data_IF_223997957062
#
_entry.id   IF_223997957062
#
_cell.length_a   1.000
_cell.length_b   1.000
_cell.length_c   1.000
_cell.angle_alpha   90.00
_cell.angle_beta   90.00
_cell.angle_gamma   90.00
#
_symmetry.space_group_name_H-M   'P 1'
#
loop_
_entity.id
_entity.type
_entity.pdbx_description
1 polymer ?
#
# COMPACT_ATOMS: atom_id res chain seq x y z
N UNK A 1 50.56 -23.41 -39.51
CA UNK A 1 51.07 -24.19 -40.52
C UNK A 1 51.16 -25.50 -40.22
N UNK A 2 49.69 -26.15 -40.41
CA UNK A 2 48.91 -26.41 -41.80
C UNK A 2 47.48 -26.65 -41.74
N UNK A 3 46.43 -26.31 -41.77
CA UNK A 3 46.06 -24.35 -41.67
C UNK A 3 44.57 -24.14 -42.45
N UNK A 4 43.68 -23.45 -41.93
CA UNK A 4 42.57 -23.07 -42.62
C UNK A 4 42.13 -23.49 -44.06
N UNK A 5 40.91 -23.97 -44.76
CA UNK A 5 40.59 -23.77 -45.94
C UNK A 5 39.13 -23.73 -45.84
N UNK A 6 38.49 -22.86 -46.67
CA UNK A 6 37.28 -22.31 -47.05
C UNK A 6 35.63 -22.09 -46.64
N UNK A 7 35.44 -20.90 -46.29
CA UNK A 7 34.42 -20.24 -46.85
C UNK A 7 33.90 -20.50 -48.13
N UNK A 8 33.02 -21.16 -48.30
CA UNK A 8 31.82 -20.61 -49.48
C UNK A 8 30.64 -21.84 -49.61
N UNK A 9 29.71 -21.38 -48.55
CA UNK A 9 28.10 -21.88 -49.17
C UNK A 9 27.07 -20.69 -48.69
N UNK A 10 26.63 -19.97 -49.86
CA UNK A 10 25.44 -19.26 -50.35
C UNK A 10 24.21 -18.94 -49.49
N UNK A 11 24.20 -18.04 -48.88
CA UNK A 11 23.10 -17.34 -48.26
C UNK A 11 21.66 -17.57 -49.14
N UNK A 12 20.70 -17.42 -48.57
CA UNK A 12 19.40 -17.53 -49.00
C UNK A 12 18.62 -18.51 -48.56
N UNK A 13 16.87 -18.39 -48.26
CA UNK A 13 16.20 -19.51 -48.16
C UNK A 13 15.75 -19.99 -46.55
N UNK A 14 15.40 -18.62 -45.88
CA UNK A 14 14.17 -19.15 -44.90
C UNK A 14 13.00 -18.12 -45.46
N UNK A 15 11.82 -18.50 -45.63
CA UNK A 15 10.90 -18.04 -46.51
C UNK A 15 10.24 -17.20 -45.23
N UNK A 16 9.98 -16.31 -45.34
CA UNK A 16 8.87 -15.53 -44.81
C UNK A 16 7.58 -16.20 -43.85
N UNK A 17 7.57 -16.00 -42.67
CA UNK A 17 6.14 -16.45 -41.65
C UNK A 17 4.93 -15.44 -42.23
N UNK A 18 4.06 -15.94 -42.67
CA UNK A 18 2.72 -15.05 -43.11
C UNK A 18 2.23 -14.77 -41.91
N UNK A 19 1.81 -13.61 -41.91
CA UNK A 19 0.79 -12.59 -41.00
C UNK A 19 -0.34 -13.39 -40.84
N UNK A 20 -0.70 -14.15 -39.90
CA UNK A 20 -1.60 -14.85 -39.60
C UNK A 20 -2.84 -14.01 -38.90
N UNK A 21 -3.58 -13.44 -39.37
CA UNK A 21 -4.80 -11.82 -38.90
C UNK A 21 -5.79 -12.98 -38.57
N UNK A 22 -5.71 -12.97 -36.97
CA UNK A 22 -6.42 -13.85 -36.31
C UNK A 22 -7.82 -13.35 -35.72
N UNK A 23 -8.51 -13.06 -36.57
CA UNK A 23 -10.07 -12.77 -36.40
C UNK A 23 -10.40 -12.28 -34.20
N UNK A 24 -10.05 -10.94 -34.04
CA UNK A 24 -10.55 -10.84 -32.75
C UNK A 24 -11.46 -9.27 -32.35
N UNK A 25 -10.67 -8.41 -33.84
CA UNK A 25 -10.82 -7.37 -33.99
C UNK A 25 -12.56 -6.80 -34.26
N UNK A 26 -13.41 -7.51 -34.77
CA UNK A 26 -14.71 -7.37 -35.52
C UNK A 26 -16.05 -7.67 -34.86
N UNK A 27 -16.14 -7.55 -33.64
CA UNK A 27 -16.97 -7.40 -32.58
C UNK A 27 -17.07 -6.14 -31.94
N UNK A 28 -16.07 -5.10 -31.93
CA UNK A 28 -16.58 -3.39 -30.89
C UNK A 28 -17.08 -2.64 -32.09
N UNK A 29 -17.67 -3.20 -33.06
CA UNK A 29 -18.69 -2.35 -33.73
C UNK A 29 -20.42 -2.52 -33.50
N UNK A 30 -20.65 -3.31 -33.26
CA UNK A 30 -22.03 -3.33 -32.95
C UNK A 30 -22.83 -3.58 -31.60
N UNK A 31 -21.72 -2.87 -30.26
CA UNK A 31 -22.38 -2.05 -29.42
C UNK A 31 -22.82 -0.96 -29.24
N UNK A 32 -22.68 -0.02 -30.06
CA UNK A 32 -22.64 1.07 -29.98
C UNK A 32 -23.91 2.33 -29.99
N UNK A 33 -25.02 1.13 -29.60
CA UNK A 33 -26.32 1.68 -30.06
C UNK A 33 -27.63 1.36 -28.62
N UNK A 34 -27.10 1.22 -27.33
CA UNK A 34 -28.31 1.31 -26.67
C UNK A 34 -27.88 2.40 -25.30
N UNK A 35 -27.57 3.60 -25.01
CA UNK A 35 -28.00 4.68 -23.59
C UNK A 35 -28.98 5.31 -24.04
N UNK A 36 -30.30 5.16 -23.32
CA UNK A 36 -31.28 6.23 -23.53
C UNK A 36 -30.93 7.49 -22.57
N UNK A 37 -31.35 8.67 -23.29
CA UNK A 37 -31.40 9.94 -22.14
C UNK A 37 -31.93 10.19 -21.11
N UNK A 38 -31.28 10.16 -19.84
CA UNK A 38 -32.09 10.54 -18.67
C UNK A 38 -32.06 12.08 -18.31
N UNK A 39 -32.38 13.18 -18.59
CA UNK A 39 -32.23 14.46 -18.12
C UNK A 39 -32.88 14.72 -16.93
N UNK A 40 -32.32 14.77 -16.28
CA UNK A 40 -32.73 14.82 -14.55
C UNK A 40 -32.42 15.72 -13.30
N UNK A 41 -32.00 16.92 -13.67
CA UNK A 41 -32.22 18.16 -12.84
C UNK A 41 -32.59 18.17 -11.40
N UNK A 42 -31.51 18.02 -10.96
CA UNK A 42 -31.76 18.46 -9.11
C UNK A 42 -30.23 18.89 -8.88
N UNK A 43 -30.41 20.59 -7.98
CA UNK A 43 -29.74 21.38 -8.13
C UNK A 43 -29.89 22.17 -6.63
N UNK A 44 -29.32 22.71 -5.87
CA UNK A 44 -28.65 23.59 -4.51
C UNK A 44 -29.04 22.25 -3.79
N UNK A 45 -28.22 22.23 -2.22
CA UNK A 45 -27.60 23.57 -1.90
C UNK A 45 -26.63 22.98 -1.06
N UNK A 46 -25.21 23.74 -2.02
CA UNK A 46 -23.92 23.49 -1.37
C UNK A 46 -23.98 25.21 -0.57
N UNK A 47 -24.01 25.05 1.18
CA UNK A 47 -23.92 25.90 2.08
C UNK A 47 -22.29 26.69 1.99
N UNK A 48 -22.28 27.60 1.60
CA UNK A 48 -20.66 28.45 1.46
C UNK A 48 -20.60 28.52 2.91
N UNK A 49 -19.42 27.64 3.54
CA UNK A 49 -18.80 28.08 4.81
C UNK A 49 -17.18 27.40 4.72
N UNK A 50 -16.53 28.73 5.06
CA UNK A 50 -15.38 28.10 5.20
C UNK A 50 -14.27 26.39 4.54
N UNK A 51 -14.36 26.81 3.19
CA UNK A 51 -13.25 25.87 2.39
C UNK A 51 -12.67 26.38 1.70
N UNK A 52 -11.23 26.69 2.18
CA UNK A 52 -9.96 26.87 1.44
C UNK A 52 -8.71 26.06 2.39
N UNK A 53 -9.16 25.49 3.39
CA UNK A 53 -7.88 24.54 3.75
C UNK A 53 -8.21 23.05 3.49
N UNK A 54 -9.64 22.70 3.53
CA UNK A 54 -10.08 21.10 3.49
C UNK A 54 -9.73 21.19 1.63
N UNK A 55 -9.40 21.87 1.27
CA UNK A 55 -9.90 21.86 -0.60
C UNK A 55 -7.93 21.48 -0.72
N UNK A 56 -7.11 22.35 -0.15
CA UNK A 56 -5.95 21.68 -0.21
C UNK A 56 -5.16 20.26 0.29
N UNK A 57 -6.21 19.99 1.41
CA UNK A 57 -5.66 18.51 1.44
C UNK A 57 -6.36 17.12 0.28
N UNK A 58 -7.73 17.69 0.32
CA UNK A 58 -8.06 16.72 -0.64
C UNK A 58 -7.41 16.88 -2.06
N UNK A 59 -7.07 17.90 -2.61
CA UNK A 59 -6.47 18.30 -3.70
C UNK A 59 -5.17 17.53 -3.86
N UNK A 60 -4.28 17.80 -2.55
CA UNK A 60 -2.49 16.96 -2.44
C UNK A 60 -3.13 15.25 -2.60
N UNK A 61 -3.72 14.93 -1.77
CA UNK A 61 -4.43 13.26 -1.21
C UNK A 61 -4.57 12.84 -2.70
N UNK A 62 -5.41 13.81 -3.58
CA UNK A 62 -6.17 13.20 -5.51
C UNK A 62 -4.56 13.03 -6.02
N UNK A 63 -3.94 14.17 -5.72
CA UNK A 63 -2.58 14.58 -6.72
C UNK A 63 -1.82 13.09 -6.44
N UNK A 64 -1.21 12.96 -5.19
CA UNK A 64 -0.78 11.34 -5.26
C UNK A 64 -0.98 9.97 -5.40
N UNK A 65 -2.38 10.15 -6.11
CA UNK A 65 -3.39 9.21 -7.01
C UNK A 65 -2.95 8.69 -8.48
N UNK A 66 -2.20 9.55 -9.48
CA UNK A 66 -2.02 9.49 -10.64
C UNK A 66 -0.43 9.40 -11.04
N UNK A 67 0.02 8.66 -10.12
CA UNK A 67 1.38 7.79 -10.89
C UNK A 67 1.94 6.45 -10.34
N UNK A 68 1.28 5.77 -10.73
CA UNK A 68 1.80 3.99 -10.65
C UNK A 68 1.49 3.31 -11.18
N UNK A 69 2.23 3.55 -12.81
CA UNK A 69 2.55 2.80 -13.29
C UNK A 69 3.74 1.73 -13.41
N UNK A 70 3.52 0.50 -13.35
CA UNK A 70 4.81 -0.61 -12.54
C UNK A 70 4.16 -1.78 -11.36
N UNK A 71 3.78 -2.83 -12.08
CA UNK A 71 3.43 -4.25 -11.97
C UNK A 71 4.58 -4.83 -11.70
N UNK A 72 4.47 -4.86 -10.06
CA UNK A 72 5.65 -5.92 -9.53
C UNK A 72 4.47 -6.44 -8.26
N UNK A 73 4.81 -7.97 -8.75
CA UNK A 73 4.14 -8.81 -7.69
C UNK A 73 4.64 -8.83 -6.40
N UNK A 74 4.52 -8.09 -5.53
CA UNK A 74 4.73 -7.93 -4.16
C UNK A 74 4.21 -8.42 -3.25
N UNK A 75 4.83 -9.25 -2.15
CA UNK A 75 4.45 -10.02 -1.06
C UNK A 75 3.76 -9.16 -0.06
N UNK A 76 3.03 -9.47 0.51
CA UNK A 76 1.82 -8.46 1.40
C UNK A 76 3.11 -7.41 2.41
N UNK A 77 4.24 -8.01 2.81
CA UNK A 77 5.25 -7.42 3.72
C UNK A 77 5.90 -5.90 2.66
N UNK A 78 6.29 -6.45 1.49
CA UNK A 78 6.81 -5.44 0.43
C UNK A 78 5.73 -4.07 0.21
N UNK A 79 4.07 -4.30 0.72
CA UNK A 79 3.68 -2.87 0.58
C UNK A 79 3.45 -1.90 1.81
N UNK A 80 3.49 -2.75 3.00
CA UNK A 80 3.85 -2.59 4.36
C UNK A 80 5.03 -1.35 4.43
N UNK A 81 6.47 -1.96 3.64
CA UNK A 81 7.22 -1.16 3.76
C UNK A 81 7.61 -0.09 3.03
N UNK A 82 7.06 0.02 1.92
CA UNK A 82 6.55 1.29 1.43
C UNK A 82 5.99 2.39 1.34
N UNK A 83 5.01 2.12 2.26
CA UNK A 83 4.09 2.94 2.94
C UNK A 83 4.54 3.83 4.41
N UNK A 84 5.43 2.67 4.97
CA UNK A 84 6.38 2.94 5.67
C UNK A 84 7.07 3.88 5.52
N UNK A 85 8.19 3.50 4.33
CA UNK A 85 9.14 4.80 3.55
C UNK A 85 8.41 6.01 3.25
N UNK A 86 7.48 6.30 2.89
CA UNK A 86 6.50 7.03 2.48
C UNK A 86 5.90 8.11 3.92
N UNK A 87 5.64 7.33 4.75
CA UNK A 87 5.12 7.99 5.75
C UNK A 87 6.54 8.87 6.63
N UNK A 88 8.06 8.11 6.61
CA UNK A 88 8.76 8.34 7.50
C UNK A 88 9.54 9.52 6.43
N UNK A 89 9.10 10.03 5.20
CA UNK A 89 9.26 10.86 4.33
C UNK A 89 8.56 11.97 4.73
N UNK A 90 7.40 12.00 5.78
CA UNK A 90 6.36 13.94 6.06
C UNK A 90 7.57 14.42 6.84
N UNK A 91 7.36 15.61 6.78
CA UNK A 91 8.39 16.53 7.17
C UNK A 91 8.23 16.75 8.38
N UNK A 92 6.49 17.21 8.24
CA UNK A 92 5.78 17.26 9.83
C UNK A 92 5.62 16.60 10.55
N UNK A 93 5.85 16.75 11.94
CA UNK A 93 5.51 15.32 12.70
C UNK A 93 4.68 15.02 13.23
N UNK A 94 3.92 15.81 13.31
CA UNK A 94 2.30 15.48 13.56
C UNK A 94 1.36 14.47 12.68
N UNK A 95 2.01 14.76 11.30
CA UNK A 95 1.37 14.01 9.90
C UNK A 95 2.34 13.11 10.10
N UNK A 96 3.60 13.38 10.04
CA UNK A 96 4.09 11.84 10.27
C UNK A 96 3.54 10.37 11.09
N UNK A 97 3.63 11.21 12.70
CA UNK A 97 3.48 10.31 13.73
C UNK A 97 1.70 9.48 13.58
N UNK A 98 0.86 10.50 12.82
CA UNK A 98 -0.39 10.26 12.43
C UNK A 98 -0.20 9.17 10.83
N UNK A 99 0.15 9.19 9.94
CA UNK A 99 0.69 8.02 8.87
C UNK A 99 1.50 7.07 9.35
N UNK A 100 2.45 6.57 10.24
CA UNK A 100 3.38 5.74 11.19
C UNK A 100 2.57 5.05 11.49
N UNK A 101 1.27 5.33 12.52
CA UNK A 101 -0.05 5.01 13.34
C UNK A 101 -1.24 4.24 12.45
N UNK A 102 -0.86 4.74 10.88
CA UNK A 102 -2.16 4.16 10.02
C UNK A 102 -0.99 2.96 9.50
N UNK A 103 -0.12 3.14 9.13
CA UNK A 103 1.11 2.16 8.89
C UNK A 103 1.27 0.49 9.99
N UNK A 104 1.34 1.57 11.25
CA UNK A 104 1.26 0.03 12.10
C UNK A 104 -0.30 -0.49 12.31
N UNK A 105 -1.22 0.37 12.08
CA UNK A 105 -2.61 -0.32 13.01
C UNK A 105 -2.76 -1.09 11.79
N UNK A 106 -2.29 -1.16 10.70
CA UNK A 106 -2.87 -2.03 9.08
C UNK A 106 -2.11 -3.23 9.04
N UNK A 107 -0.46 -3.27 9.29
CA UNK A 107 0.43 -4.05 9.38
C UNK A 107 0.27 -5.33 10.34
N UNK A 108 0.24 -4.30 11.77
CA UNK A 108 -0.40 -5.85 12.75
C UNK A 108 -1.93 -5.91 12.62
N UNK A 109 -2.82 -5.27 11.72
CA UNK A 109 -3.87 -6.47 11.34
C UNK A 109 -3.48 -7.42 10.07
N UNK A 110 -2.53 -7.06 9.15
CA UNK A 110 -2.05 -8.18 8.83
C UNK A 110 -1.41 -8.99 8.76
N UNK A 111 -0.93 -9.28 10.02
CA UNK A 111 0.41 -10.13 10.64
C UNK A 111 1.65 -9.62 10.41
N UNK A 112 1.73 -8.41 10.01
CA UNK A 112 3.28 -7.98 9.52
C UNK A 112 3.92 -7.23 10.93
N UNK A 113 4.07 -7.65 11.76
CA UNK A 113 4.98 -7.41 13.42
C UNK A 113 6.18 -6.57 13.00
N UNK A 114 6.67 -7.20 11.95
CA UNK A 114 8.51 -6.49 11.78
C UNK A 114 7.82 -5.11 11.24
N UNK A 115 6.81 -4.77 10.52
CA UNK A 115 6.63 -3.32 9.91
C UNK A 115 5.38 -2.61 10.85
N UNK A 116 4.91 -3.16 11.73
CA UNK A 116 4.52 -2.91 13.09
C UNK A 116 5.10 -1.91 14.18
N UNK A 117 6.55 -2.89 14.65
CA UNK A 117 6.89 -2.87 15.52
C UNK A 117 7.58 -0.93 14.78
N UNK A 118 8.60 -1.55 13.74
CA UNK A 118 9.52 -0.11 13.18
C UNK A 118 8.13 0.95 13.06
N UNK A 119 7.43 1.36 12.83
CA UNK A 119 6.38 1.96 12.20
C UNK A 119 6.01 2.44 13.87
N UNK A 120 5.59 1.93 14.84
CA UNK A 120 5.39 2.21 16.65
C UNK A 120 6.62 2.50 17.35
N UNK A 121 7.84 2.27 16.92
CA UNK A 121 8.82 3.11 17.25
C UNK A 121 9.22 4.47 17.00
N UNK A 122 8.91 4.97 15.85
CA UNK A 122 9.12 6.01 15.11
C UNK A 122 8.06 7.37 15.80
N UNK A 123 7.48 6.61 16.38
CA UNK A 123 6.49 7.51 16.25
C UNK A 123 6.80 8.85 17.98
N UNK A 124 6.86 9.88 17.38
CA UNK A 124 7.47 10.80 18.35
C UNK A 124 7.17 11.27 19.70
N UNK A 125 6.15 11.30 19.67
CA UNK A 125 5.30 11.47 21.11
C UNK A 125 5.19 10.42 22.08
N UNK A 126 5.64 10.07 23.00
CA UNK A 126 6.17 8.88 23.81
C UNK A 126 4.65 8.14 24.23
N UNK A 127 3.75 9.72 24.64
CA UNK A 127 1.84 8.88 24.60
C UNK A 127 1.68 8.34 23.95
N UNK A 128 1.63 9.02 22.59
CA UNK A 128 0.94 7.95 21.42
C UNK A 128 1.47 7.21 21.46
N UNK A 129 2.67 7.01 21.07
CA UNK A 129 3.26 5.51 21.01
C UNK A 129 3.03 4.69 21.86
N UNK A 130 3.02 4.70 23.11
CA UNK A 130 2.26 3.80 24.27
C UNK A 130 1.20 3.37 23.84
N UNK A 131 0.14 4.01 23.84
CA UNK A 131 -1.45 4.30 23.00
C UNK A 131 -1.68 3.13 21.70
N UNK A 132 -0.27 3.43 20.68
CA UNK A 132 -0.60 2.84 19.69
C UNK A 132 -0.20 1.52 20.20
N UNK A 133 1.28 1.39 20.49
CA UNK A 133 1.86 0.14 21.06
C UNK A 133 0.66 -1.16 21.70
N UNK A 134 -0.28 -0.71 22.37
CA UNK A 134 -1.34 -1.18 23.30
C UNK A 134 -1.97 -2.03 21.93
N UNK A 135 -2.74 -0.97 21.19
CA UNK A 135 -3.91 -1.34 20.12
C UNK A 135 -3.13 -2.29 19.07
N UNK A 136 -1.80 -1.89 18.70
CA UNK A 136 -0.92 -2.65 17.58
C UNK A 136 -0.66 -4.03 18.34
N UNK A 137 -0.88 -4.71 19.40
CA UNK A 137 0.40 -5.83 20.25
C UNK A 137 -1.27 -6.62 20.54
N UNK A 138 -2.36 -5.87 20.40
CA UNK A 138 -3.27 -6.76 20.71
C UNK A 138 -4.04 -7.06 19.57
N UNK A 139 -3.90 -5.94 17.99
CA UNK A 139 -4.11 -7.08 16.94
C UNK A 139 -2.98 -7.97 16.54
N UNK A 140 -1.92 -7.74 16.21
CA UNK A 140 -1.03 -8.50 16.52
C UNK A 140 -1.06 -10.33 16.94
N UNK A 141 -1.62 -10.06 18.22
CA UNK A 141 -2.14 -11.67 18.77
C UNK A 141 -3.50 -12.12 18.11
N UNK A 142 -4.13 -11.10 18.02
CA UNK A 142 -5.81 -11.17 16.78
C UNK A 142 -5.61 -11.95 15.82
N UNK A 143 -3.85 -11.72 14.87
CA UNK A 143 -3.46 -12.12 13.70
C UNK A 143 -2.76 -13.12 14.00
N UNK A 144 -2.30 -13.30 15.06
CA UNK A 144 -1.68 -14.86 15.43
C UNK A 144 -0.23 -14.89 15.81
N UNK A 145 0.49 -13.19 16.00
CA UNK A 145 1.38 -12.94 15.92
C UNK A 145 2.11 -12.76 17.43
N UNK A 146 2.12 -13.43 18.65
CA UNK A 146 1.61 -13.26 19.92
C UNK A 146 3.27 -13.30 20.07
N UNK A 147 4.47 -13.38 19.28
CA UNK A 147 6.09 -12.65 19.53
C UNK A 147 5.84 -11.25 19.09
N UNK A 148 5.41 -11.11 18.18
CA UNK A 148 5.96 -9.58 17.48
C UNK A 148 4.71 -8.60 18.42
N UNK A 149 3.86 -9.11 18.93
CA UNK A 149 2.88 -8.81 20.04
C UNK A 149 3.71 -7.99 20.95
N UNK A 150 4.40 -9.19 21.62
CA UNK A 150 5.25 -8.96 22.89
C UNK A 150 6.02 -7.82 22.45
N UNK A 151 6.86 -7.56 21.79
CA UNK A 151 7.85 -7.09 21.22
C UNK A 151 7.74 -5.61 20.96
N UNK A 152 6.15 -5.19 20.23
CA UNK A 152 5.43 -3.86 20.34
C UNK A 152 5.04 -3.66 22.00
N UNK A 153 4.59 -4.32 22.42
CA UNK A 153 3.94 -4.06 24.12
C UNK A 153 5.72 -3.67 24.58
N UNK A 154 6.55 -4.24 24.60
CA UNK A 154 7.36 -3.72 25.23
C UNK A 154 8.29 -2.11 24.88
N UNK A 155 7.61 -1.55 23.78
CA UNK A 155 7.61 -0.29 23.45
C UNK A 155 6.94 0.82 24.51
N UNK A 156 5.62 -0.16 25.20
CA UNK A 156 5.06 1.00 26.15
C UNK A 156 5.98 1.45 27.77
N UNK A 157 6.48 2.54 27.70
CA UNK A 157 6.84 3.06 28.73
C UNK A 157 6.16 2.65 30.39
N UNK A 158 4.92 3.06 29.87
CA UNK A 158 4.50 2.84 31.84
C UNK A 158 4.45 1.13 32.20
N UNK A 159 5.25 0.62 33.18
CA UNK A 159 5.39 -0.70 33.27
C UNK A 159 4.15 -1.24 34.00
N UNK A 160 2.90 -0.70 34.41
CA UNK A 160 1.73 -0.96 34.75
C UNK A 160 1.00 -1.19 33.43
N UNK A 161 0.85 -0.43 32.20
CA UNK A 161 0.14 -0.05 31.15
C UNK A 161 0.40 -2.03 30.45
N UNK A 162 2.04 -2.00 30.44
CA UNK A 162 2.86 -3.32 29.88
C UNK A 162 2.41 -4.23 30.25
N UNK A 163 2.41 -4.50 31.79
CA UNK A 163 2.31 -5.85 32.10
C UNK A 163 0.37 -6.15 32.15
N UNK A 164 -0.09 -5.08 31.77
CA UNK A 164 -1.37 -5.28 31.63
C UNK A 164 -1.50 -6.20 29.92
N UNK A 165 -1.08 -5.23 29.10
CA UNK A 165 -1.18 -5.64 27.69
C UNK A 165 -0.52 -7.39 27.70
N UNK A 166 0.89 -7.72 28.46
CA UNK A 166 1.13 -8.71 28.48
C UNK A 166 0.80 -9.95 28.70
N UNK A 167 -0.29 -9.16 30.05
CA UNK A 167 -1.63 -10.43 30.68
C UNK A 167 -2.66 -10.33 29.46
N UNK A 168 -2.98 -9.48 28.45
CA UNK A 168 -4.37 -9.75 27.59
C UNK A 168 -3.24 -10.13 25.66
N UNK A 169 -2.02 -10.41 26.18
CA UNK A 169 -1.13 -10.83 25.10
C UNK A 169 -1.35 -12.70 25.81
N UNK A 170 -1.31 -12.77 26.83
CA UNK A 170 -1.09 -14.24 27.79
C UNK A 170 -2.24 -14.75 27.84
N UNK A 171 -3.18 -14.46 27.48
CA UNK A 171 -4.78 -14.56 28.04
C UNK A 171 -5.38 -14.90 26.70
N UNK A 172 -5.18 -14.20 25.25
CA UNK A 172 -5.32 -13.98 23.98
C UNK A 172 -6.63 -13.54 24.06
N UNK A 173 -7.23 -12.65 25.05
CA UNK A 173 -8.63 -12.28 25.11
C UNK A 173 -8.71 -10.69 25.30
#
# INVERSE_FOLDING_TARGET
MIDEPNQSLHRNLLPSLPMRMSRTTELWIRCQHLIPAAVGKLGRSIKKTTMKKTTHIIITSLILFLCSCGGSGKTPNSDFEGRLQAALAVDETGQRDEALKIVATDSANAGNGTVCLEAVSKVTSPYRRDDLAEDCAIRLVKAGESTSATEVANLINDAGRRSEVNKKIATNN
#
